data_IF_151327584961
#
_entry.id   IF_151327584961
#
_cell.length_a   1.000
_cell.length_b   1.000
_cell.length_c   1.000
_cell.angle_alpha   90.00
_cell.angle_beta   90.00
_cell.angle_gamma   90.00
#
_symmetry.space_group_name_H-M   'P 1'
#
loop_
_entity.id
_entity.type
_entity.pdbx_description
1 polymer ?
#
# COMPACT_ATOMS: atom_id res chain seq x y z
N UNK A 1 3.52 6.33 17.92
CA UNK A 1 4.20 7.64 17.55
C UNK A 1 3.09 8.18 16.70
N UNK A 2 3.17 9.96 16.78
CA UNK A 2 1.69 10.16 16.58
C UNK A 2 2.09 10.63 15.38
N UNK A 3 1.44 9.98 14.30
CA UNK A 3 1.52 10.21 12.55
C UNK A 3 1.21 11.89 12.64
N UNK A 4 0.42 12.78 13.32
CA UNK A 4 0.35 13.99 12.83
C UNK A 4 2.00 14.68 13.40
N UNK A 5 2.40 14.40 14.06
CA UNK A 5 3.82 14.95 14.83
C UNK A 5 4.78 14.78 13.85
N UNK A 6 4.70 13.51 13.28
CA UNK A 6 5.86 13.19 12.00
C UNK A 6 5.77 13.93 10.67
N UNK A 7 3.96 14.15 10.68
CA UNK A 7 3.30 14.90 9.01
C UNK A 7 3.74 16.57 9.33
N UNK A 8 3.62 17.21 10.95
CA UNK A 8 4.08 18.27 10.52
C UNK A 8 5.14 19.04 9.87
N UNK A 9 6.27 17.95 10.20
CA UNK A 9 7.57 18.53 9.79
C UNK A 9 8.05 18.15 8.28
N UNK A 10 7.15 17.51 7.82
CA UNK A 10 7.61 16.72 6.31
C UNK A 10 7.47 18.03 5.53
N UNK A 11 6.93 19.26 5.66
CA UNK A 11 6.45 20.11 4.35
C UNK A 11 7.90 20.78 4.39
N UNK A 12 8.45 20.93 5.89
CA UNK A 12 9.71 21.77 5.94
C UNK A 12 10.72 21.15 5.43
N UNK A 13 10.54 19.69 5.22
CA UNK A 13 11.74 18.96 4.98
C UNK A 13 11.54 18.45 3.22
N UNK A 14 10.68 18.69 2.73
CA UNK A 14 10.69 18.47 1.41
C UNK A 14 11.59 18.36 0.19
N UNK A 15 12.47 19.68 0.41
CA UNK A 15 13.88 20.08 -0.35
C UNK A 15 14.84 19.04 0.46
N UNK A 16 14.93 18.98 1.54
CA UNK A 16 16.11 17.97 1.81
C UNK A 16 15.34 16.64 1.49
N UNK A 17 14.37 15.75 1.53
CA UNK A 17 14.19 14.80 0.98
C UNK A 17 14.49 14.55 0.23
N UNK A 18 14.40 15.34 -1.08
CA UNK A 18 14.75 15.84 -2.32
C UNK A 18 16.15 15.48 -2.41
N UNK A 19 17.14 16.46 -2.22
CA UNK A 19 18.54 16.20 -1.92
C UNK A 19 19.31 15.08 -1.76
N UNK A 20 18.52 14.26 -0.34
CA UNK A 20 19.11 13.39 0.28
C UNK A 20 18.57 11.89 -0.27
N UNK A 21 17.68 11.91 -0.98
CA UNK A 21 17.03 10.63 -1.53
C UNK A 21 16.56 10.74 -3.07
N UNK A 22 16.96 11.26 -3.36
CA UNK A 22 16.83 11.32 -4.80
C UNK A 22 16.61 10.51 -5.84
N UNK A 23 17.74 9.34 -5.54
CA UNK A 23 17.54 7.94 -6.00
C UNK A 23 16.62 7.39 -5.94
N UNK A 24 15.69 7.48 -4.80
CA UNK A 24 14.31 6.78 -4.52
C UNK A 24 12.89 7.72 -5.25
N UNK A 25 13.38 8.91 -5.66
CA UNK A 25 12.66 9.18 -6.94
C UNK A 25 12.11 8.86 -8.10
N UNK A 26 11.15 7.86 -8.23
CA UNK A 26 11.16 7.32 -9.70
C UNK A 26 10.05 8.54 -10.47
N UNK A 27 10.67 8.96 -11.63
CA UNK A 27 9.61 9.13 -12.66
C UNK A 27 9.34 8.71 -13.87
N UNK A 28 8.11 8.38 -14.18
CA UNK A 28 7.38 7.71 -15.56
C UNK A 28 7.98 9.28 -16.19
N UNK A 29 8.38 9.07 -17.56
CA UNK A 29 8.38 9.20 -18.49
C UNK A 29 7.44 8.51 -20.02
N UNK A 30 7.13 9.29 -20.23
CA UNK A 30 6.29 9.30 -21.88
C UNK A 30 7.21 9.00 -23.04
N UNK A 31 7.17 8.59 -24.12
CA UNK A 31 8.43 8.28 -25.62
C UNK A 31 8.76 9.40 -25.92
N UNK A 32 8.22 11.14 -25.21
CA UNK A 32 9.04 12.05 -25.33
C UNK A 32 9.69 13.09 -24.71
N UNK A 33 10.18 11.93 -23.49
CA UNK A 33 10.40 12.48 -22.18
C UNK A 33 9.45 13.18 -21.11
N UNK A 34 8.61 13.11 -21.92
CA UNK A 34 7.62 14.44 -20.39
C UNK A 34 7.19 13.43 -19.64
N UNK A 35 7.26 13.67 -18.23
CA UNK A 35 6.62 13.00 -16.84
C UNK A 35 5.33 13.24 -16.67
N UNK A 36 5.00 12.12 -16.81
CA UNK A 36 3.82 11.58 -17.01
C UNK A 36 2.95 11.03 -15.59
N UNK A 37 4.11 10.38 -14.65
CA UNK A 37 4.20 10.01 -12.84
C UNK A 37 5.39 10.29 -12.20
N UNK A 38 4.99 10.66 -11.20
CA UNK A 38 6.23 10.37 -10.28
C UNK A 38 5.74 9.73 -8.96
N UNK A 39 7.05 8.70 -8.46
CA UNK A 39 7.07 8.23 -7.08
C UNK A 39 7.96 8.24 -6.28
N UNK A 40 7.82 8.70 -4.92
CA UNK A 40 8.15 9.33 -4.11
C UNK A 40 8.57 8.35 -2.82
N UNK A 41 9.98 8.28 -2.43
CA UNK A 41 10.19 7.76 -0.87
C UNK A 41 10.00 8.37 0.18
N UNK A 42 9.07 8.37 0.99
CA UNK A 42 9.29 9.21 2.21
C UNK A 42 10.00 8.53 3.38
N UNK A 43 11.05 9.10 3.62
CA UNK A 43 11.70 8.37 4.78
C UNK A 43 11.22 8.30 6.04
N UNK A 44 10.77 7.86 6.48
CA UNK A 44 10.56 7.23 7.71
C UNK A 44 11.25 6.78 8.86
N UNK A 45 11.92 7.48 10.17
CA UNK A 45 12.71 6.95 10.87
C UNK A 45 12.04 5.48 11.46
N UNK A 46 12.59 4.41 11.28
CA UNK A 46 12.30 3.29 11.93
C UNK A 46 12.68 2.34 12.60
N UNK A 47 12.79 1.84 13.59
CA UNK A 47 13.61 1.01 15.01
C UNK A 47 13.43 -0.60 14.65
N UNK A 48 12.69 -0.91 13.34
CA UNK A 48 12.63 -2.14 13.17
C UNK A 48 11.48 -3.07 13.70
N UNK A 49 10.45 -2.15 14.46
CA UNK A 49 9.13 -2.86 14.91
C UNK A 49 8.05 -2.47 13.79
N UNK A 50 7.13 -3.78 13.91
CA UNK A 50 6.37 -3.38 12.62
C UNK A 50 5.07 -1.94 13.07
N UNK A 51 4.81 -2.96 14.16
CA UNK A 51 3.80 -1.48 15.14
C UNK A 51 4.28 -0.49 14.62
N UNK A 52 5.43 0.08 14.75
CA UNK A 52 5.85 1.36 14.49
C UNK A 52 5.56 2.36 13.37
N UNK A 53 5.38 0.95 12.15
CA UNK A 53 5.26 1.92 10.80
C UNK A 53 3.22 2.08 10.49
N UNK A 54 3.47 3.14 9.75
CA UNK A 54 1.68 4.06 9.44
C UNK A 54 0.85 2.80 9.23
N UNK A 55 -0.16 2.71 9.82
CA UNK A 55 -0.78 1.69 10.18
C UNK A 55 -1.87 1.72 8.86
N UNK A 56 -2.02 0.55 8.03
CA UNK A 56 -3.02 0.41 7.24
C UNK A 56 -4.23 0.22 7.53
N UNK A 57 -5.18 0.39 7.69
CA UNK A 57 -6.50 0.19 8.14
C UNK A 57 -6.84 -1.55 6.80
N UNK A 58 -6.64 -1.51 6.04
CA UNK A 58 -7.29 -1.92 4.64
C UNK A 58 -7.13 -3.38 5.13
N UNK A 59 -5.96 -4.06 5.61
CA UNK A 59 -5.88 -5.19 6.21
C UNK A 59 -7.02 -5.41 7.14
N UNK A 60 -7.86 -5.23 7.79
CA UNK A 60 -9.16 -5.65 8.41
C UNK A 60 -9.94 -5.44 7.68
N UNK A 61 -9.89 -5.07 6.33
CA UNK A 61 -11.18 -5.56 5.65
C UNK A 61 -10.51 -5.90 4.17
N UNK A 62 -10.39 -6.86 4.81
CA UNK A 62 -9.06 -7.56 2.89
C UNK A 62 -10.39 -8.39 2.02
N UNK A 63 -11.78 -8.62 2.68
CA UNK A 63 -12.92 -8.94 1.43
C UNK A 63 -13.15 -7.47 0.97
N UNK A 64 -13.19 -6.23 1.42
CA UNK A 64 -14.10 -5.27 0.70
C UNK A 64 -12.75 -4.78 -0.44
N UNK A 65 -13.55 -4.71 -1.62
CA UNK A 65 -12.44 -4.28 -2.92
C UNK A 65 -11.90 -3.49 -2.40
N UNK A 66 -10.82 -2.91 -2.90
CA UNK A 66 -9.78 -1.55 -2.65
C UNK A 66 -10.83 -0.47 -3.21
N UNK A 67 -11.41 -0.57 -4.55
CA UNK A 67 -12.50 0.30 -5.26
C UNK A 67 -13.60 1.06 -3.79
N UNK A 68 -13.80 -0.12 -3.28
CA UNK A 68 -14.68 0.23 -2.23
C UNK A 68 -14.44 0.65 -0.60
N UNK A 69 -13.04 0.38 -0.48
CA UNK A 69 -12.07 0.80 0.45
C UNK A 69 -11.98 2.18 0.58
N UNK A 70 -11.18 3.09 -0.64
CA UNK A 70 -10.45 4.20 -0.69
C UNK A 70 -11.93 5.02 -0.52
N UNK A 71 -12.95 4.80 -0.58
CA UNK A 71 -13.92 5.75 -0.38
C UNK A 71 -14.39 5.88 0.79
N UNK A 72 -14.54 4.95 1.56
CA UNK A 72 -14.61 4.84 2.91
C UNK A 72 -13.84 6.33 3.85
N UNK A 73 -14.77 7.19 4.52
CA UNK A 73 -14.20 8.53 4.74
C UNK A 73 -15.09 8.61 6.76
N UNK A 74 -14.64 9.23 7.57
CA UNK A 74 -14.83 9.82 8.59
C UNK A 74 -15.94 10.51 8.43
N UNK A 75 -16.51 11.03 9.74
CA UNK A 75 -17.30 11.88 9.38
C UNK A 75 -16.89 13.48 9.46
N UNK A 76 -15.60 13.80 9.64
CA UNK A 76 -15.00 15.29 9.01
C UNK A 76 -14.61 15.06 7.46
N UNK A 77 -15.32 13.75 6.72
CA UNK A 77 -15.10 14.07 5.09
C UNK A 77 -13.61 13.35 5.15
N UNK A 78 -12.70 13.14 6.12
CA UNK A 78 -11.16 12.50 5.17
C UNK A 78 -11.53 11.08 5.51
N UNK A 79 -10.15 10.45 4.68
CA UNK A 79 -10.59 9.13 4.40
C UNK A 79 -10.30 8.54 5.78
N UNK A 80 -10.96 7.18 6.22
CA UNK A 80 -10.78 6.32 6.56
C UNK A 80 -9.48 6.10 6.78
N UNK A 81 -9.24 5.12 6.34
CA UNK A 81 -7.36 4.54 6.26
C UNK A 81 -6.65 5.94 6.51
N UNK A 82 -5.71 5.47 7.24
CA UNK A 82 -4.49 6.12 7.80
C UNK A 82 -3.47 6.80 6.69
N UNK A 83 -3.24 5.54 5.70
CA UNK A 83 -1.98 6.52 4.87
C UNK A 83 -2.77 7.35 3.84
N UNK A 84 -4.23 6.70 3.34
CA UNK A 84 -4.88 7.48 2.83
C UNK A 84 -4.97 8.95 3.08
N UNK A 85 -5.11 8.75 4.19
CA UNK A 85 -5.35 10.41 4.88
C UNK A 85 -3.99 10.73 5.12
N UNK A 86 -2.98 10.30 4.82
CA UNK A 86 -1.96 10.90 4.80
C UNK A 86 -1.68 11.67 3.86
N UNK A 87 -1.75 11.23 2.10
CA UNK A 87 -1.88 11.50 1.11
C UNK A 87 -3.10 13.16 0.88
N UNK A 88 -4.22 12.39 1.57
CA UNK A 88 -5.65 13.95 1.71
C UNK A 88 -5.00 15.15 2.04
N UNK A 89 -4.18 15.58 3.50
CA UNK A 89 -3.94 15.92 3.72
C UNK A 89 -2.59 17.09 3.53
N UNK A 90 -1.85 16.62 2.50
CA UNK A 90 -1.57 17.37 1.72
C UNK A 90 -2.03 17.45 0.30
N UNK A 91 -3.49 18.05 0.18
CA UNK A 91 -3.76 18.13 -0.77
C UNK A 91 -4.09 17.37 -1.94
N UNK A 92 -3.69 16.00 -1.82
CA UNK A 92 -3.95 15.09 -2.50
C UNK A 92 -5.55 14.42 -2.74
N UNK A 93 -5.95 13.44 -3.83
CA UNK A 93 -6.93 13.22 -4.02
C UNK A 93 -6.80 11.34 -4.68
N UNK A 94 -7.91 10.63 -4.10
CA UNK A 94 -7.79 9.34 -4.33
C UNK A 94 -8.39 9.30 -5.56
N UNK A 95 -7.90 8.74 -7.04
CA UNK A 95 -7.79 8.54 -8.18
C UNK A 95 -8.93 7.87 -8.56
N UNK A 96 -7.78 5.81 -8.81
CA UNK A 96 -8.83 5.05 -9.07
C UNK A 96 -7.75 3.90 -7.91
N UNK A 97 -8.06 2.44 -8.04
CA UNK A 97 -7.25 1.36 -7.87
C UNK A 97 -6.39 1.48 -8.53
N UNK A 98 -4.97 1.13 -8.53
CA UNK A 98 -4.31 0.28 -9.12
C UNK A 98 -4.30 -1.59 -9.04
N UNK A 99 -4.93 -1.94 -9.63
CA UNK A 99 -5.56 -3.26 -9.07
C UNK A 99 -4.71 -4.33 -9.23
N UNK A 100 -3.48 -4.27 -10.31
CA UNK A 100 -2.26 -5.16 -9.91
C UNK A 100 -0.79 -4.90 -9.22
N UNK A 101 -1.18 -3.78 -8.22
CA UNK A 101 0.22 -3.26 -7.88
C UNK A 101 1.37 -4.00 -7.17
N UNK A 102 0.95 -5.01 -6.27
CA UNK A 102 1.62 -6.36 -6.18
C UNK A 102 1.27 -7.58 -6.49
N UNK A 103 2.13 -8.43 -7.32
CA UNK A 103 1.65 -9.52 -7.30
C UNK A 103 3.04 -10.77 -6.30
N UNK A 104 2.27 -11.43 -5.80
CA UNK A 104 3.21 -12.55 -5.26
C UNK A 104 2.48 -13.85 -6.02
N UNK A 105 4.08 -14.94 -6.23
CA UNK A 105 3.45 -16.49 -6.61
C UNK A 105 4.16 -17.00 -5.81
N UNK A 106 3.97 -18.66 -5.50
CA UNK A 106 4.53 -19.63 -4.95
C UNK A 106 4.16 -20.90 -5.06
N UNK A 107 4.97 -21.78 -4.33
CA UNK A 107 4.32 -22.75 -4.03
C UNK A 107 2.85 -22.95 -2.80
N UNK A 108 2.24 -24.16 -2.82
CA UNK A 108 1.34 -24.05 -1.76
C UNK A 108 2.30 -24.21 -0.32
N UNK A 109 3.49 -24.77 -0.15
CA UNK A 109 4.73 -24.87 0.55
C UNK A 109 5.04 -23.55 0.81
N UNK A 110 5.45 -23.18 0.09
CA UNK A 110 5.77 -21.37 0.08
C UNK A 110 5.02 -20.42 0.64
N UNK A 111 4.05 -20.49 0.44
CA UNK A 111 2.44 -19.40 1.24
C UNK A 111 2.82 -20.35 2.58
N UNK A 112 2.44 -21.59 2.89
CA UNK A 112 2.27 -22.19 4.26
C UNK A 112 3.21 -21.66 4.95
N UNK A 113 4.54 -21.43 4.94
CA UNK A 113 6.10 -20.84 5.44
C UNK A 113 5.89 -19.29 5.61
N UNK A 114 5.26 -18.52 4.68
CA UNK A 114 5.33 -17.35 4.62
C UNK A 114 4.36 -16.93 5.81
N UNK A 115 2.78 -17.11 5.50
CA UNK A 115 2.10 -16.94 6.56
C UNK A 115 1.99 -17.63 7.18
N UNK A 116 2.28 -18.89 7.84
CA UNK A 116 2.70 -19.29 9.06
C UNK A 116 1.37 -19.97 8.94
N UNK A 117 0.55 -20.47 8.33
CA UNK A 117 -0.54 -21.28 8.37
C UNK A 117 -0.49 -22.19 7.30
N UNK A 118 -1.81 -23.29 7.72
CA UNK A 118 -1.82 -24.96 6.13
C UNK A 118 -2.97 -24.01 5.81
N UNK A 119 -2.67 -24.53 4.44
CA UNK A 119 -3.78 -24.59 3.06
C UNK A 119 -4.12 -25.83 2.91
N UNK A 120 -5.14 -26.27 3.34
CA UNK A 120 -5.18 -27.74 2.81
C UNK A 120 -6.32 -28.30 1.68
N UNK A 121 -6.70 -27.04 1.28
CA UNK A 121 -7.81 -27.19 -0.05
C UNK A 121 -7.74 -25.99 -0.65
N UNK A 122 -8.03 -26.02 -2.28
CA UNK A 122 -7.99 -25.37 -2.89
C UNK A 122 -8.84 -24.05 -2.46
N UNK A 123 -8.10 -22.70 -2.63
CA UNK A 123 -9.79 -21.77 -2.28
C UNK A 123 -9.14 -20.45 -1.94
N UNK A 124 -9.86 -19.21 -1.66
CA UNK A 124 -9.36 -18.50 -1.35
C UNK A 124 -9.35 -17.92 0.83
N UNK A 125 -8.00 -17.13 1.02
CA UNK A 125 -7.47 -17.79 2.31
C UNK A 125 -7.31 -15.92 2.50
N UNK A 126 -8.22 -15.87 3.72
CA UNK A 126 -7.50 -14.65 4.74
C UNK A 126 -6.26 -14.88 5.25
N UNK A 127 -4.81 -14.44 4.72
CA UNK A 127 -3.41 -14.32 5.44
C UNK A 127 -3.68 -12.74 6.41
N UNK A 128 -2.79 -13.34 7.56
CA UNK A 128 -2.55 -11.97 8.50
C UNK A 128 -1.84 -10.90 7.87
N UNK A 129 -2.42 -10.01 7.41
CA UNK A 129 -1.40 -8.78 7.03
C UNK A 129 -1.74 -8.35 5.43
N UNK A 130 -2.49 -9.16 4.86
CA UNK A 130 -2.47 -9.29 3.66
C UNK A 130 -3.99 -8.38 3.21
N UNK A 131 -3.25 -7.59 2.03
CA UNK A 131 -4.54 -6.67 1.74
C UNK A 131 -6.14 -7.36 1.24
N UNK A 132 -6.03 -8.44 0.70
CA UNK A 132 -7.14 -9.10 0.31
C UNK A 132 -6.50 -10.45 0.23
N UNK A 133 -7.59 -12.06 0.10
CA UNK A 133 -7.37 -13.13 0.10
C UNK A 133 -6.41 -13.72 -0.86
N UNK A 134 -5.31 -14.12 -0.40
CA UNK A 134 -4.56 -15.21 -1.27
C UNK A 134 -5.35 -16.14 -2.05
N UNK A 135 -4.88 -16.73 -3.40
CA UNK A 135 -5.83 -17.68 -3.80
C UNK A 135 -4.72 -18.88 -3.67
N UNK A 136 -5.01 -20.13 -3.25
CA UNK A 136 -4.37 -21.17 -3.37
C UNK A 136 -4.95 -22.01 -4.02
N UNK A 137 -4.07 -22.68 -4.94
CA UNK A 137 -4.67 -23.64 -6.13
C UNK A 137 -3.55 -25.02 -5.72
N UNK A 138 -4.09 -25.81 -5.02
CA UNK A 138 -3.77 -27.35 -4.83
C UNK A 138 -3.55 -28.55 -5.82
N UNK A 139 -4.15 -28.14 -6.65
CA UNK A 139 -4.00 -29.14 -7.93
C UNK A 139 -3.03 -28.71 -8.77
N UNK A 140 -2.51 -27.42 -9.08
CA UNK A 140 -1.68 -26.63 -9.24
C UNK A 140 -0.45 -26.37 -9.12
N UNK A 141 -0.46 -26.73 -7.67
CA UNK A 141 0.85 -26.28 -6.56
C UNK A 141 1.17 -25.24 -6.80
N UNK A 142 -0.23 -24.18 -6.32
CA UNK A 142 0.19 -22.53 -6.81
C UNK A 142 -0.42 -21.76 -6.19
N UNK A 143 0.04 -20.78 -4.90
CA UNK A 143 -0.71 -19.80 -4.37
C UNK A 143 -0.10 -18.24 -5.33
N UNK A 144 -1.37 -17.46 -4.99
CA UNK A 144 -1.31 -16.00 -5.58
C UNK A 144 -2.04 -14.90 -4.77
N UNK A 145 -1.24 -13.96 -4.62
CA UNK A 145 -1.50 -12.67 -3.99
C UNK A 145 -1.34 -11.44 -4.75
N UNK A 146 -2.77 -11.36 -5.67
CA UNK A 146 -2.47 -9.88 -6.44
C UNK A 146 -3.15 -8.53 -5.73
N UNK A 147 -2.37 -7.76 -5.01
CA UNK A 147 -2.84 -6.77 -4.40
C UNK A 147 -3.02 -5.37 -4.83
N UNK A 148 -3.81 -4.86 -4.69
CA UNK A 148 -4.48 -3.88 -5.30
C UNK A 148 -3.67 -2.38 -4.33
N UNK A 149 -3.24 -0.95 -5.33
CA UNK A 149 -2.72 0.07 -4.24
C UNK A 149 -4.03 1.04 -4.54
N UNK A 150 -3.76 2.06 -4.23
CA UNK A 150 -5.11 3.21 -4.78
C UNK A 150 -3.73 4.43 -5.64
N UNK A 151 -3.95 5.01 -7.12
CA UNK A 151 -3.38 6.13 -7.45
C UNK A 151 -4.05 7.35 -7.17
N UNK A 152 -3.00 7.98 -6.44
CA UNK A 152 -3.16 9.74 -6.18
C UNK A 152 -2.62 10.69 -6.81
N UNK A 153 -3.49 11.27 -6.74
CA UNK A 153 -2.94 12.59 -8.40
C UNK A 153 -2.99 14.39 -7.19
N UNK A 154 -2.32 14.97 -7.70
CA UNK A 154 -2.05 16.15 -7.34
C UNK A 154 -2.00 17.36 -8.64
N UNK A 155 -2.60 18.46 -8.19
CA UNK A 155 -2.70 19.71 -9.04
C UNK A 155 -1.63 20.11 -9.05
#
# INVERSE_FOLDING_TARGET
MDINAAMGGLLDHLERVRESFEELHLLLVDGDNRIVAAGWGVPVRWNGNVEDLPPTLKARYPLTPMSRFMTRTRPDGAPLDPWLRTHHRMGAWMSCPAERSMVMTGSAADWEKWADMSFPESGSYVVPGALVPVMIDRQHDRGELVESNVWVQRR
#
